data_IF_354826540690
#
_entry.id   IF_354826540690
#
_cell.length_a   1.000
_cell.length_b   1.000
_cell.length_c   1.000
_cell.angle_alpha   90.00
_cell.angle_beta   90.00
_cell.angle_gamma   90.00
#
_symmetry.space_group_name_H-M   'P 1'
#
loop_
_entity.id
_entity.type
_entity.pdbx_description
1 polymer ?
#
# COMPACT_ATOMS: atom_id res chain seq x y z
N UNK A 1 8.18 -44.85 2.55
CA UNK A 1 6.94 -44.09 3.08
C UNK A 1 7.21 -42.48 1.45
N UNK A 2 6.47 -42.86 0.69
CA UNK A 2 6.67 -41.47 -0.32
C UNK A 2 5.54 -41.13 -0.72
N UNK A 3 4.33 -41.47 -0.49
CA UNK A 3 2.88 -40.88 -0.98
C UNK A 3 2.53 -40.27 -0.42
N UNK A 4 2.36 -39.88 1.30
CA UNK A 4 1.87 -38.82 2.08
C UNK A 4 2.61 -37.36 1.38
N UNK A 5 3.91 -37.60 1.14
CA UNK A 5 4.42 -36.22 1.03
C UNK A 5 4.29 -34.93 -0.44
N UNK A 6 3.85 -36.27 -1.39
CA UNK A 6 3.90 -35.93 -2.86
C UNK A 6 2.22 -35.47 -2.80
N UNK A 7 1.21 -36.00 -2.30
CA UNK A 7 0.03 -35.34 -1.71
C UNK A 7 -0.12 -34.17 -1.24
N UNK A 8 0.82 -33.94 -0.29
CA UNK A 8 0.57 -33.04 0.72
C UNK A 8 1.31 -31.91 -0.24
N UNK A 9 2.46 -31.81 -0.87
CA UNK A 9 3.18 -30.95 -1.45
C UNK A 9 2.46 -30.20 -2.80
N UNK A 10 1.58 -31.16 -3.89
CA UNK A 10 0.60 -31.09 -4.86
C UNK A 10 -0.50 -30.03 -4.30
N UNK A 11 -1.14 -30.57 -2.86
CA UNK A 11 -2.24 -29.81 -2.64
C UNK A 11 -1.49 -27.99 -1.93
N UNK A 12 -0.42 -27.99 -1.66
CA UNK A 12 0.32 -26.56 -1.02
C UNK A 12 0.31 -25.89 -2.51
N UNK A 13 1.03 -26.34 -3.84
CA UNK A 13 1.24 -25.95 -5.04
C UNK A 13 -0.04 -25.31 -5.83
N UNK A 14 -1.42 -26.18 -5.73
CA UNK A 14 -2.75 -25.53 -6.20
C UNK A 14 -3.19 -24.58 -4.85
N UNK A 15 -3.24 -24.79 -3.86
CA UNK A 15 -3.56 -23.34 -2.67
C UNK A 15 -3.04 -21.94 -3.27
N UNK A 16 -1.37 -22.07 -3.80
CA UNK A 16 -0.73 -20.86 -4.51
C UNK A 16 -0.94 -20.59 -5.32
N UNK A 17 -1.44 -22.04 -6.69
CA UNK A 17 -1.90 -20.60 -7.81
C UNK A 17 -3.29 -20.39 -7.33
N UNK A 18 -4.47 -20.45 -6.79
CA UNK A 18 -5.29 -20.13 -6.64
C UNK A 18 -5.24 -18.74 -5.61
N UNK A 19 -4.47 -18.64 -4.76
CA UNK A 19 -4.31 -17.25 -4.15
C UNK A 19 -3.69 -16.37 -5.38
N UNK A 20 -2.24 -16.98 -6.22
CA UNK A 20 -1.93 -15.94 -7.16
C UNK A 20 -3.32 -15.55 -7.87
N UNK A 21 -4.13 -16.24 -8.42
CA UNK A 21 -5.36 -16.09 -9.87
C UNK A 21 -6.14 -14.83 -8.92
N UNK A 22 -6.28 -15.00 -7.52
CA UNK A 22 -7.27 -14.18 -6.13
C UNK A 22 -6.28 -12.92 -6.09
N UNK A 23 -5.23 -12.63 -6.38
CA UNK A 23 -4.42 -11.48 -6.34
C UNK A 23 -4.17 -10.70 -7.51
N UNK A 24 -4.54 -11.32 -8.24
CA UNK A 24 -4.12 -10.43 -9.79
C UNK A 24 -5.91 -10.22 -10.31
N UNK A 25 -6.76 -10.81 -9.69
CA UNK A 25 -7.73 -10.43 -9.86
C UNK A 25 -7.95 -8.65 -8.93
N UNK A 26 -7.91 -9.38 -7.24
CA UNK A 26 -8.26 -7.91 -6.51
C UNK A 26 -6.67 -6.79 -7.04
N UNK A 27 -5.57 -6.69 -8.13
CA UNK A 27 -4.79 -6.10 -8.08
C UNK A 27 -5.21 -5.57 -9.78
N UNK A 28 -6.31 -5.85 -10.77
CA UNK A 28 -7.38 -5.77 -11.78
C UNK A 28 -8.19 -5.04 -11.01
N UNK A 29 -9.02 -5.13 -10.36
CA UNK A 29 -9.90 -4.21 -9.49
C UNK A 29 -9.53 -2.98 -9.00
N UNK A 30 -8.49 -2.95 -8.30
CA UNK A 30 -7.96 -2.39 -7.63
C UNK A 30 -7.34 -1.03 -8.74
N UNK A 31 -6.90 -1.44 -9.84
CA UNK A 31 -6.44 -0.66 -11.25
C UNK A 31 -7.81 -0.09 -11.85
N UNK A 32 -8.42 -0.49 -11.36
CA UNK A 32 -10.44 -0.07 -12.00
C UNK A 32 -10.44 1.37 -11.27
N UNK A 33 -10.88 0.64 -9.80
CA UNK A 33 -11.00 1.48 -8.80
C UNK A 33 -10.10 2.78 -8.67
N UNK A 34 -9.16 2.66 -9.03
CA UNK A 34 -7.66 3.91 -8.58
C UNK A 34 -8.04 4.41 -9.95
N UNK A 35 -8.72 3.91 -11.32
CA UNK A 35 -8.83 4.82 -12.14
C UNK A 35 -10.24 6.10 -12.42
N UNK A 36 -11.19 5.10 -11.59
CA UNK A 36 -12.06 5.99 -11.73
C UNK A 36 -12.04 7.24 -10.47
N UNK A 37 -11.56 7.17 -9.75
CA UNK A 37 -10.91 7.62 -8.35
C UNK A 37 -10.25 8.91 -9.26
N UNK A 38 -9.37 8.92 -10.24
CA UNK A 38 -8.52 9.91 -10.51
C UNK A 38 -9.33 10.43 -11.45
N UNK A 39 -10.74 9.76 -12.15
CA UNK A 39 -11.35 10.72 -12.80
C UNK A 39 -12.12 11.46 -12.12
N UNK A 40 -12.85 10.76 -11.27
CA UNK A 40 -13.79 11.88 -10.13
C UNK A 40 -13.22 12.74 -9.35
N UNK A 41 -12.12 13.39 -9.58
CA UNK A 41 -11.16 14.32 -8.71
C UNK A 41 -11.42 14.43 -6.92
N UNK A 42 -12.53 13.02 -6.61
CA UNK A 42 -12.37 13.36 -4.91
C UNK A 42 -11.04 12.56 -4.67
N UNK A 43 -11.15 13.31 -3.42
CA UNK A 43 -10.00 13.07 -2.40
C UNK A 43 -8.71 12.56 -2.27
N UNK A 44 -7.68 13.20 -2.86
CA UNK A 44 -5.92 12.64 -2.94
C UNK A 44 -5.83 11.39 -1.88
N UNK A 45 -6.56 11.78 -0.47
CA UNK A 45 -6.36 10.38 0.24
C UNK A 45 -6.72 8.97 0.11
N UNK A 46 -7.61 8.91 -0.62
CA UNK A 46 -8.47 7.92 -1.18
C UNK A 46 -7.77 7.28 -2.27
N UNK A 47 -7.19 7.79 -3.31
CA UNK A 47 -6.47 7.86 -4.26
C UNK A 47 -5.08 7.20 -3.59
N UNK A 48 -4.63 7.75 -2.25
CA UNK A 48 -3.58 6.98 -1.84
C UNK A 48 -3.76 5.58 -0.82
N UNK A 49 -4.61 5.63 -0.23
CA UNK A 49 -5.04 4.48 0.36
C UNK A 49 -5.47 3.03 -0.73
N UNK A 50 -5.81 3.28 -1.85
CA UNK A 50 -6.11 2.92 -3.04
C UNK A 50 -4.74 1.94 -3.55
N UNK A 51 -3.67 3.05 -3.78
CA UNK A 51 -2.32 2.52 -4.24
C UNK A 51 -2.17 2.37 -2.76
N UNK A 52 -1.77 2.42 -2.22
CA UNK A 52 -1.17 1.55 -0.74
C UNK A 52 -1.40 0.26 -0.69
N UNK A 53 -2.82 0.22 -0.90
CA UNK A 53 -3.63 -1.40 -1.15
C UNK A 53 -2.97 -2.31 -2.42
N UNK A 54 -2.96 -1.55 -3.45
CA UNK A 54 -2.15 -2.20 -4.57
C UNK A 54 -0.87 -2.52 -4.61
N UNK A 55 0.20 -1.90 -3.96
CA UNK A 55 1.59 -2.23 -3.91
C UNK A 55 1.30 -3.21 -2.76
N UNK A 56 0.62 -3.50 -1.66
CA UNK A 56 0.27 -4.48 -0.86
C UNK A 56 0.31 -5.85 -1.33
N UNK A 57 -1.02 -5.85 -2.30
CA UNK A 57 -1.53 -6.89 -2.98
C UNK A 57 -0.37 -7.32 -3.93
N UNK A 58 0.65 -6.21 -4.79
CA UNK A 58 1.67 -6.55 -5.19
C UNK A 58 2.94 -7.08 -4.79
N UNK A 59 2.86 -6.91 -3.13
CA UNK A 59 4.12 -7.18 -2.83
C UNK A 59 3.70 -9.11 -2.16
N UNK A 60 2.37 -9.59 -1.82
CA UNK A 60 1.89 -10.39 -1.45
C UNK A 60 2.36 -11.38 -3.14
N UNK A 61 1.68 -10.71 -3.92
CA UNK A 61 1.93 -11.49 -5.30
C UNK A 61 3.41 -12.07 -5.40
N UNK A 62 4.29 -11.32 -5.56
CA UNK A 62 6.03 -11.46 -5.50
C UNK A 62 6.26 -12.45 -4.43
N UNK A 63 5.77 -12.32 -3.64
CA UNK A 63 6.20 -13.38 -2.50
C UNK A 63 5.38 -14.65 -2.93
N UNK A 64 4.29 -14.58 -3.02
CA UNK A 64 3.69 -15.99 -3.76
C UNK A 64 4.41 -16.82 -4.79
N UNK A 65 4.80 -15.88 -5.69
CA UNK A 65 5.64 -16.17 -6.74
C UNK A 65 6.63 -16.68 -6.16
N UNK A 66 7.26 -16.36 -5.48
CA UNK A 66 8.54 -16.51 -4.68
C UNK A 66 8.39 -18.02 -4.27
N UNK A 67 7.49 -18.50 -3.48
CA UNK A 67 6.94 -19.43 -2.79
C UNK A 67 6.78 -20.55 -3.84
N UNK A 68 6.24 -20.45 -5.14
CA UNK A 68 6.10 -21.26 -6.00
C UNK A 68 7.27 -21.81 -6.82
N UNK A 69 8.45 -20.70 -6.63
CA UNK A 69 9.50 -21.14 -7.24
C UNK A 69 10.32 -21.95 -6.25
N UNK A 70 10.60 -21.45 -5.05
CA UNK A 70 10.75 -22.17 -3.79
C UNK A 70 10.60 -23.81 -3.93
N UNK A 71 9.40 -24.29 -4.13
CA UNK A 71 8.96 -25.53 -4.12
C UNK A 71 9.10 -25.82 -5.36
N UNK A 72 8.94 -25.31 -6.65
CA UNK A 72 9.41 -25.70 -8.26
C UNK A 72 11.00 -25.92 -8.23
N UNK A 73 11.48 -25.61 -7.21
CA UNK A 73 13.26 -25.85 -6.98
C UNK A 73 12.94 -27.17 -6.34
N UNK A 74 12.73 -27.31 -5.24
CA UNK A 74 12.29 -28.89 -5.08
C UNK A 74 12.48 -29.76 -5.73
N UNK A 75 11.14 -29.41 -6.08
CA UNK A 75 10.31 -30.75 -7.22
C UNK A 75 11.36 -30.83 -8.22
N UNK A 76 11.95 -29.97 -9.15
CA UNK A 76 13.43 -30.38 -9.63
C UNK A 76 14.31 -30.95 -9.35
N UNK A 77 14.98 -30.64 -8.34
CA UNK A 77 16.35 -31.41 -7.82
C UNK A 77 15.38 -32.87 -7.78
N UNK A 78 14.21 -33.28 -6.91
CA UNK A 78 13.67 -34.53 -6.59
C UNK A 78 13.99 -34.91 -7.93
N UNK A 79 13.00 -34.34 -9.12
CA UNK A 79 13.55 -35.10 -10.44
C UNK A 79 14.36 -35.03 -11.32
N UNK A 80 15.49 -34.70 -11.00
CA UNK A 80 16.85 -34.53 -11.45
C UNK A 80 17.48 -35.62 -10.81
N UNK A 81 17.75 -35.98 -9.76
CA UNK A 81 17.88 -37.39 -8.68
C UNK A 81 16.94 -38.52 -9.36
N UNK A 82 15.85 -38.36 -9.41
CA UNK A 82 14.97 -39.54 -10.46
C UNK A 82 15.68 -40.26 -11.15
N UNK A 83 16.11 -38.98 -12.24
CA UNK A 83 16.30 -39.23 -13.58
C UNK A 83 17.57 -40.13 -13.52
N UNK A 84 18.69 -39.36 -12.60
CA UNK A 84 19.78 -39.94 -12.65
C UNK A 84 20.25 -41.18 -12.18
N UNK A 85 19.13 -41.48 -10.92
CA UNK A 85 19.09 -42.91 -10.54
C UNK A 85 18.33 -44.10 -11.74
N UNK A 86 17.43 -43.50 -12.41
CA UNK A 86 16.99 -44.48 -13.63
C UNK A 86 18.25 -44.45 -14.57
N UNK A 87 19.05 -43.33 -14.77
CA UNK A 87 20.60 -43.60 -16.09
C UNK A 87 21.20 -44.68 -15.55
N UNK A 88 21.56 -44.37 -14.26
CA UNK A 88 22.44 -45.16 -13.99
C UNK A 88 22.11 -46.91 -13.36
N UNK A 89 20.39 -46.77 -13.68
CA UNK A 89 19.66 -48.08 -13.51
C UNK A 89 19.99 -48.58 -15.22
N UNK A 90 19.73 -48.02 -16.19
CA UNK A 90 19.14 -48.11 -17.22
C UNK A 90 20.94 -48.61 -18.02
N UNK A 91 21.96 -47.99 -17.70
CA UNK A 91 23.07 -48.20 -17.79
C UNK A 91 23.54 -49.54 -17.45
N UNK A 92 23.72 -49.94 -16.09
CA UNK A 92 23.36 -51.15 -15.45
C UNK A 92 23.37 -52.07 -15.89
N UNK A 93 22.07 -52.25 -16.44
CA UNK A 93 21.41 -53.46 -17.29
C UNK A 93 21.94 -53.44 -18.40
N UNK A 94 22.15 -52.25 -19.47
CA UNK A 94 22.61 -52.22 -20.58
C UNK A 94 24.00 -52.99 -20.65
N UNK A 95 25.03 -53.07 -19.70
CA UNK A 95 26.52 -53.35 -19.06
C UNK A 95 26.31 -55.24 -18.74
N UNK A 96 25.05 -55.31 -18.45
CA UNK A 96 24.99 -56.98 -17.67
C UNK A 96 24.55 -57.48 -18.92
N UNK A 97 23.25 -56.71 -19.76
CA UNK A 97 23.09 -57.39 -20.83
C UNK A 97 24.29 -57.77 -21.74
N UNK A 98 25.40 -56.58 -21.85
CA UNK A 98 26.46 -56.58 -22.90
C UNK A 98 27.37 -57.73 -22.43
N UNK A 99 27.61 -57.98 -21.34
CA UNK A 99 28.22 -58.98 -20.68
C UNK A 99 27.87 -60.41 -21.18
N UNK A 100 26.70 -60.44 -21.24
CA UNK A 100 25.60 -61.78 -21.29
C UNK A 100 25.97 -61.98 -22.73
N UNK A 101 25.73 -60.93 -23.79
CA UNK A 101 25.77 -61.24 -25.05
C UNK A 101 27.43 -61.76 -25.06
N UNK A 102 28.35 -60.79 -24.72
CA UNK A 102 29.97 -61.06 -25.19
C UNK A 102 29.68 -63.03 -24.62
N UNK A 103 29.57 -63.23 -23.56
CA UNK A 103 29.70 -64.84 -23.31
C UNK A 103 28.72 -65.68 -24.28
N UNK A 104 27.79 -65.09 -24.67
CA UNK A 104 26.93 -66.00 -25.48
C UNK A 104 27.49 -66.18 -27.25
N UNK A 105 28.52 -64.94 -27.42
CA UNK A 105 29.19 -64.47 -28.35
C UNK A 105 30.26 -65.76 -28.32
N UNK A 106 31.17 -65.69 -27.28
CA UNK A 106 32.09 -67.23 -27.07
C UNK A 106 31.69 -68.12 -26.63
N UNK A 107 30.37 -68.34 -26.52
CA UNK A 107 29.68 -69.84 -26.58
C UNK A 107 28.61 -70.04 -27.92
N UNK A 108 29.16 -69.12 -28.76
CA UNK A 108 28.35 -69.22 -30.47
C UNK A 108 28.28 -70.43 -31.11
N UNK A 109 29.49 -70.98 -31.25
CA UNK A 109 29.36 -72.55 -32.29
C UNK A 109 28.34 -73.07 -32.00
N UNK A 110 27.67 -73.07 -33.15
CA UNK A 110 26.10 -73.88 -33.46
C UNK A 110 26.21 -75.21 -33.10
N UNK A 111 27.49 -76.03 -32.93
CA UNK A 111 28.27 -77.33 -32.87
C UNK A 111 28.32 -77.29 -31.65
N UNK A 112 28.31 -76.37 -30.79
CA UNK A 112 28.58 -76.35 -29.22
C UNK A 112 27.36 -76.22 -28.48
N UNK A 113 26.30 -75.65 -29.27
CA UNK A 113 24.71 -76.05 -28.60
C UNK A 113 23.84 -77.22 -29.03
N UNK A 114 24.05 -77.84 -30.35
CA UNK A 114 23.88 -79.10 -30.53
C UNK A 114 24.55 -80.48 -29.83
N UNK A 115 25.78 -79.81 -29.78
CA UNK A 115 26.43 -80.57 -29.14
C UNK A 115 26.68 -80.81 -27.66
N UNK A 116 26.06 -79.71 -27.46
CA UNK A 116 25.79 -79.67 -25.47
C UNK A 116 24.39 -80.41 -25.45
N UNK A 117 23.30 -80.25 -26.09
CA UNK A 117 22.50 -81.11 -26.40
C UNK A 117 22.69 -82.79 -26.34
N UNK A 118 23.29 -83.24 -27.38
CA UNK A 118 23.68 -84.47 -28.02
C UNK A 118 25.07 -85.53 -27.33
N UNK A 119 25.85 -84.48 -26.25
CA UNK A 119 26.60 -84.78 -25.60
C UNK A 119 26.05 -85.63 -23.84
N UNK A 120 24.50 -85.59 -23.89
CA UNK A 120 23.81 -85.87 -22.65
C UNK A 120 24.09 -87.54 -22.38
N UNK A 121 24.01 -88.15 -21.22
CA UNK A 121 24.11 -89.37 -21.01
C UNK A 121 23.15 -90.32 -21.24
N UNK A 122 21.82 -89.39 -20.94
CA UNK A 122 20.38 -90.21 -21.42
C UNK A 122 19.34 -89.17 -21.63
N UNK A 123 18.49 -89.53 -21.93
CA UNK A 123 17.61 -88.69 -22.28
C UNK A 123 16.75 -87.70 -21.68
N UNK A 124 16.86 -88.13 -19.90
CA UNK A 124 16.18 -87.06 -18.79
C UNK A 124 16.92 -85.77 -18.53
N UNK A 125 18.78 -86.13 -19.20
CA UNK A 125 19.33 -84.80 -18.86
C UNK A 125 19.37 -84.19 -20.20
N UNK A 126 19.19 -84.50 -21.70
CA UNK A 126 18.86 -83.98 -22.32
C UNK A 126 17.88 -83.01 -22.17
N UNK A 127 16.66 -83.33 -22.23
CA UNK A 127 15.23 -82.96 -21.94
C UNK A 127 15.76 -81.38 -21.05
N UNK A 128 16.24 -81.86 -19.93
CA UNK A 128 16.85 -80.85 -18.84
C UNK A 128 17.66 -79.63 -19.10
N UNK A 129 18.76 -80.16 -20.47
CA UNK A 129 19.57 -79.30 -20.73
C UNK A 129 18.51 -78.48 -21.87
N UNK A 130 17.76 -79.54 -22.47
CA UNK A 130 16.70 -78.41 -23.51
C UNK A 130 15.77 -76.87 -22.81
N UNK A 131 15.24 -78.02 -21.40
CA UNK A 131 14.14 -76.81 -20.97
C UNK A 131 15.31 -75.64 -20.46
N UNK A 132 16.34 -75.73 -19.99
CA UNK A 132 17.61 -74.62 -19.74
C UNK A 132 17.83 -74.19 -20.45
N UNK A 133 18.19 -73.98 -22.15
CA UNK A 133 18.29 -73.45 -23.03
C UNK A 133 17.09 -72.51 -23.66
N UNK A 134 15.66 -72.88 -23.11
CA UNK A 134 14.68 -72.64 -23.26
C UNK A 134 14.23 -71.09 -22.24
N UNK A 135 14.62 -71.68 -20.96
CA UNK A 135 14.53 -70.36 -19.59
C UNK A 135 15.66 -69.60 -19.92
N UNK A 136 16.99 -69.96 -20.09
CA UNK A 136 17.52 -68.85 -20.86
C UNK A 136 17.49 -67.82 -21.89
N UNK A 137 16.75 -68.55 -23.02
CA UNK A 137 16.14 -67.93 -24.46
C UNK A 137 15.03 -66.81 -23.55
N UNK A 138 14.43 -67.17 -22.59
CA UNK A 138 13.02 -65.93 -22.09
C UNK A 138 13.79 -64.93 -21.31
N UNK A 139 14.71 -65.21 -19.99
CA UNK A 139 15.42 -64.83 -19.60
C UNK A 139 16.14 -63.44 -20.44
N UNK A 140 16.53 -63.76 -21.19
CA UNK A 140 17.33 -62.43 -22.15
C UNK A 140 16.44 -61.79 -22.66
N UNK A 141 15.19 -62.29 -23.18
CA UNK A 141 13.94 -61.64 -23.72
C UNK A 141 13.13 -60.51 -22.34
N UNK A 142 13.36 -61.03 -21.56
CA UNK A 142 12.58 -60.64 -20.26
C UNK A 142 14.07 -59.49 -19.55
N UNK A 143 15.15 -59.48 -20.24
CA UNK A 143 16.05 -58.69 -19.39
C UNK A 143 15.66 -57.10 -21.20
N UNK A 144 15.26 -57.34 -22.10
CA UNK A 144 15.76 -56.48 -23.08
C UNK A 144 14.46 -55.91 -22.73
N UNK A 145 13.01 -56.31 -22.49
CA UNK A 145 11.66 -55.20 -22.25
C UNK A 145 11.75 -54.85 -21.13
N UNK A 146 12.65 -55.38 -19.89
CA UNK A 146 13.29 -54.08 -18.62
C UNK A 146 14.05 -53.20 -19.00
N UNK A 147 15.12 -53.03 -20.23
CA UNK A 147 15.49 -52.46 -20.18
C UNK A 147 14.98 -51.46 -21.11
N UNK A 148 14.36 -51.76 -22.07
CA UNK A 148 13.25 -50.97 -22.69
C UNK A 148 12.01 -49.85 -22.10
N UNK A 149 11.92 -50.78 -20.86
CA UNK A 149 10.20 -50.55 -20.33
C UNK A 149 11.39 -49.23 -19.06
N UNK A 150 12.58 -49.38 -18.43
CA UNK A 150 13.35 -48.26 -17.94
C UNK A 150 13.92 -47.15 -18.32
N UNK A 151 14.19 -47.80 -19.82
CA UNK A 151 14.96 -46.79 -20.84
C UNK A 151 12.83 -45.49 -21.42
N UNK A 152 11.91 -45.80 -21.39
CA UNK A 152 11.04 -45.23 -21.63
C UNK A 152 10.54 -44.52 -20.41
N UNK A 153 10.77 -45.24 -19.15
CA UNK A 153 10.42 -44.26 -17.53
C UNK A 153 11.45 -43.12 -17.78
N UNK A 154 12.81 -43.42 -18.13
CA UNK A 154 13.71 -42.21 -18.24
C UNK A 154 13.52 -41.29 -19.06
N UNK A 155 13.11 -41.27 -20.20
CA UNK A 155 12.62 -40.54 -21.24
C UNK A 155 11.44 -39.90 -20.48
N UNK A 156 10.39 -40.28 -20.03
CA UNK A 156 9.36 -39.66 -19.39
C UNK A 156 9.64 -38.64 -18.12
N UNK A 157 10.53 -39.12 -17.66
CA UNK A 157 11.15 -38.22 -16.44
C UNK A 157 11.82 -37.25 -17.07
N UNK A 158 13.01 -37.37 -18.04
CA UNK A 158 13.69 -36.44 -18.30
C UNK A 158 12.45 -34.73 -19.27
N UNK A 159 11.59 -35.71 -20.26
CA UNK A 159 10.69 -34.59 -20.72
C UNK A 159 9.47 -34.12 -19.57
N UNK A 160 9.44 -34.73 -18.29
CA UNK A 160 8.68 -33.81 -17.50
C UNK A 160 9.66 -32.64 -16.81
N UNK A 161 11.24 -32.97 -16.52
CA UNK A 161 12.25 -32.29 -15.49
C UNK A 161 12.23 -31.07 -17.08
N UNK A 162 11.86 -31.12 -18.03
CA UNK A 162 12.26 -29.88 -19.06
C UNK A 162 10.99 -28.79 -19.03
N UNK A 163 9.87 -29.70 -19.27
CA UNK A 163 8.66 -28.95 -18.29
C UNK A 163 8.39 -27.99 -16.97
N UNK A 164 8.94 -28.66 -15.94
CA UNK A 164 9.53 -28.06 -15.15
C UNK A 164 10.50 -26.55 -14.76
N UNK A 165 11.30 -26.89 -15.79
CA UNK A 165 12.15 -25.88 -15.94
C UNK A 165 11.93 -24.94 -16.75
N UNK A 166 11.15 -25.21 -18.02
CA UNK A 166 10.46 -24.11 -18.83
C UNK A 166 9.62 -23.43 -17.81
N UNK A 167 9.04 -24.29 -16.73
CA UNK A 167 8.03 -23.40 -16.05
C UNK A 167 8.57 -22.32 -14.87
N UNK A 168 9.53 -22.75 -14.48
CA UNK A 168 10.26 -22.24 -13.63
C UNK A 168 11.06 -20.74 -14.27
N UNK A 169 11.61 -20.94 -15.47
CA UNK A 169 11.80 -19.64 -16.28
C UNK A 169 11.04 -19.11 -16.27
N UNK A 170 9.32 -19.32 -17.14
CA UNK A 170 8.51 -18.74 -16.87
C UNK A 170 8.14 -17.45 -15.61
N UNK A 171 8.05 -18.55 -14.77
CA UNK A 171 7.28 -18.08 -13.64
C UNK A 171 8.51 -16.84 -12.98
N UNK A 172 9.99 -17.05 -13.18
CA UNK A 172 11.26 -15.41 -12.84
C UNK A 172 10.72 -15.03 -14.29
N UNK A 173 10.59 -14.79 -15.07
CA UNK A 173 9.79 -13.70 -15.80
C UNK A 173 9.01 -12.86 -15.19
N UNK A 174 7.82 -13.43 -15.28
CA UNK A 174 6.95 -12.85 -14.62
C UNK A 174 7.33 -12.43 -13.03
N UNK A 175 7.73 -12.91 -12.01
CA UNK A 175 8.46 -12.24 -10.60
C UNK A 175 9.02 -10.97 -11.16
N UNK A 176 10.28 -11.01 -11.87
CA UNK A 176 10.69 -9.57 -12.24
C UNK A 176 9.97 -8.84 -13.16
N UNK A 177 8.81 -9.04 -13.53
CA UNK A 177 7.99 -7.85 -14.43
C UNK A 177 7.07 -7.24 -13.01
N UNK A 178 6.56 -8.37 -12.59
CA UNK A 178 5.70 -7.50 -10.78
C UNK A 178 6.59 -6.82 -10.56
N UNK A 179 7.92 -6.91 -10.15
CA UNK A 179 9.06 -6.43 -9.35
C UNK A 179 8.95 -5.08 -10.15
N UNK A 180 9.68 -5.03 -11.21
CA UNK A 180 9.56 -3.71 -11.85
C UNK A 180 8.13 -2.71 -11.94
N UNK A 181 7.33 -3.74 -12.01
CA UNK A 181 5.93 -2.75 -11.84
C UNK A 181 5.63 -2.16 -10.49
N UNK A 182 6.14 -3.02 -9.15
CA UNK A 182 6.17 -2.81 -8.18
C UNK A 182 7.34 -1.27 -7.95
N UNK A 183 8.22 -1.08 -8.44
CA UNK A 183 9.40 0.07 -8.37
C UNK A 183 8.64 1.18 -8.70
N UNK A 184 7.97 1.18 -10.05
CA UNK A 184 7.36 1.87 -11.05
C UNK A 184 5.77 2.51 -10.07
N UNK A 185 5.34 1.80 -9.46
CA UNK A 185 3.94 2.15 -8.69
C UNK A 185 4.28 2.81 -7.71
N UNK A 186 5.29 2.46 -6.50
CA UNK A 186 6.44 3.18 -4.94
C UNK A 186 6.84 4.34 -5.74
N UNK A 187 7.53 4.57 -6.98
CA UNK A 187 7.90 5.83 -7.71
C UNK A 187 6.83 6.85 -7.90
N UNK A 188 5.37 6.61 -8.56
CA UNK A 188 4.24 7.13 -8.68
C UNK A 188 3.65 7.78 -6.84
N UNK A 189 3.77 6.77 -6.54
CA UNK A 189 3.34 6.95 -5.07
C UNK A 189 3.85 8.34 -4.74
N UNK A 190 5.29 8.04 -4.23
CA UNK A 190 5.81 8.89 -4.01
C UNK A 190 5.51 10.48 -4.44
N UNK A 191 5.98 10.14 -5.47
CA UNK A 191 5.59 11.64 -6.16
C UNK A 191 4.25 12.20 -5.88
N UNK A 192 2.90 11.48 -6.09
CA UNK A 192 1.64 11.74 -5.69
C UNK A 192 1.63 12.90 -3.94
N UNK A 193 2.60 11.72 -3.16
CA UNK A 193 2.70 12.06 -2.15
C UNK A 193 3.10 13.79 -1.32
N UNK A 194 4.15 13.77 -2.45
CA UNK A 194 5.17 14.92 -2.59
C UNK A 194 3.97 15.90 -2.97
N UNK A 195 3.45 16.12 -4.15
CA UNK A 195 2.58 17.09 -5.05
C UNK A 195 1.69 17.49 -3.23
N UNK A 196 1.22 16.32 -3.18
CA UNK A 196 -0.09 16.63 -2.15
C UNK A 196 0.80 17.63 -0.46
N UNK A 197 1.58 16.74 -0.86
CA UNK A 197 2.09 17.86 0.73
C UNK A 197 2.72 19.40 0.68
N UNK A 198 3.45 19.49 -0.66
CA UNK A 198 3.26 20.92 -1.39
C UNK A 198 2.45 21.93 -1.40
N UNK A 199 1.03 21.21 -1.96
CA UNK A 199 -0.38 21.97 -2.08
C UNK A 199 -0.64 21.97 -0.77
N UNK A 200 -0.83 21.18 0.27
CA UNK A 200 -1.09 21.74 1.89
C UNK A 200 -0.07 22.70 2.26
N UNK A 201 0.94 22.56 2.12
CA UNK A 201 2.05 23.78 2.67
C UNK A 201 1.62 25.23 2.13
N UNK A 202 1.20 25.10 0.43
CA UNK A 202 0.65 26.37 -0.33
C UNK A 202 -0.29 26.66 0.60
N UNK A 203 -1.69 26.26 0.56
CA UNK A 203 -3.30 26.32 1.28
C UNK A 203 -2.83 26.92 2.83
N UNK A 204 -1.89 25.93 3.29
CA UNK A 204 -2.05 26.53 4.69
C UNK A 204 -1.16 27.68 4.71
N UNK A 205 0.02 28.28 4.17
CA UNK A 205 0.60 29.73 3.94
C UNK A 205 -0.24 30.97 3.15
N UNK A 206 -1.27 30.65 2.95
CA UNK A 206 -2.51 31.25 1.98
C UNK A 206 -3.46 31.46 3.21
N UNK A 207 -4.08 30.59 4.11
CA UNK A 207 -4.67 30.61 4.77
C UNK A 207 -4.66 31.99 6.14
N UNK A 208 -3.34 31.38 6.07
CA UNK A 208 -2.55 32.05 7.43
C UNK A 208 -2.37 33.73 7.15
N UNK A 209 -1.66 33.81 5.56
CA UNK A 209 -1.98 35.08 5.17
C UNK A 209 -3.08 35.77 5.02
N UNK A 210 -4.40 35.23 4.70
CA UNK A 210 -5.84 35.31 5.06
C UNK A 210 -6.04 35.77 6.63
N UNK A 211 -5.75 34.62 7.58
CA UNK A 211 -6.04 35.07 8.42
C UNK A 211 -5.52 36.51 8.84
N UNK A 212 -4.04 36.87 8.82
CA UNK A 212 -3.59 38.27 8.68
C UNK A 212 -4.18 39.02 8.63
N UNK A 213 -4.85 38.80 7.40
CA UNK A 213 -5.59 40.02 6.58
C UNK A 213 -6.75 40.63 7.61
N UNK A 214 -7.67 39.47 7.93
CA UNK A 214 -9.00 39.63 8.61
C UNK A 214 -8.80 40.38 9.75
N UNK A 215 -7.42 39.93 10.60
CA UNK A 215 -6.80 40.38 12.08
C UNK A 215 -6.51 42.02 11.82
N UNK A 216 -5.86 42.18 10.77
CA UNK A 216 -5.97 43.83 10.36
C UNK A 216 -6.86 44.04 10.48
N UNK A 217 -7.93 43.74 9.75
CA UNK A 217 -8.95 44.36 9.24
C UNK A 217 -10.13 44.63 10.44
N UNK A 218 -10.32 43.13 10.98
CA UNK A 218 -11.10 43.46 12.40
C UNK A 218 -10.28 44.68 13.69
N UNK A 219 -8.84 44.91 13.55
CA UNK A 219 -8.38 45.70 14.69
C UNK A 219 -8.82 47.34 13.64
N UNK A 220 -8.77 47.70 12.02
CA UNK A 220 -9.38 49.11 11.84
C UNK A 220 -10.62 49.00 12.07
N UNK A 221 -11.01 48.34 12.09
CA UNK A 221 -13.05 48.33 12.61
C UNK A 221 -12.84 48.66 13.74
N UNK A 222 -12.39 47.94 14.89
CA UNK A 222 -12.51 48.45 16.18
C UNK A 222 -11.82 49.63 16.55
N UNK A 223 -11.00 49.63 15.89
CA UNK A 223 -10.10 51.24 15.76
C UNK A 223 -11.54 52.26 15.32
N UNK A 224 -12.09 52.13 14.25
CA UNK A 224 -13.07 52.90 13.59
C UNK A 224 -14.23 53.29 14.97
N UNK A 225 -14.46 52.10 15.07
CA UNK A 225 -15.91 51.65 15.85
C UNK A 225 -15.41 52.84 17.61
N UNK A 226 -13.86 52.54 17.71
CA UNK A 226 -13.64 53.29 19.39
C UNK A 226 -13.86 54.57 19.02
N UNK A 227 -13.48 55.15 17.75
CA UNK A 227 -12.98 56.73 17.70
C UNK A 227 -14.61 57.17 17.24
N UNK A 228 -15.20 56.65 16.76
CA UNK A 228 -16.82 57.02 16.90
C UNK A 228 -17.59 57.00 17.63
N UNK A 229 -17.32 56.13 18.98
CA UNK A 229 -17.93 55.84 20.95
C UNK A 229 -17.26 56.55 21.39
N UNK A 230 -15.78 57.58 21.13
CA UNK A 230 -15.11 58.38 21.46
C UNK A 230 -15.82 59.76 21.39
N UNK A 231 -15.72 59.79 19.88
CA UNK A 231 -16.38 61.23 19.67
C UNK A 231 -17.45 61.61 19.92
N UNK A 232 -19.29 60.57 20.19
CA UNK A 232 -20.09 60.77 20.65
C UNK A 232 -20.01 60.57 21.82
N UNK A 233 -19.29 60.31 22.64
CA UNK A 233 -19.28 60.57 24.14
C UNK A 233 -18.43 61.95 24.15
N UNK A 234 -18.13 62.65 23.51
CA UNK A 234 -17.46 63.75 24.03
C UNK A 234 -17.94 65.07 23.48
N UNK A 235 -19.41 64.60 22.39
CA UNK A 235 -20.31 65.29 22.06
C UNK A 235 -21.23 65.47 22.82
N UNK A 236 -21.40 64.24 23.80
CA UNK A 236 -22.40 64.22 24.51
C UNK A 236 -22.37 64.98 25.83
N UNK A 237 -21.29 64.62 26.43
CA UNK A 237 -19.87 65.27 27.43
C UNK A 237 -20.42 66.74 27.33
N UNK A 238 -20.07 67.39 25.82
CA UNK A 238 -20.12 68.85 25.24
C UNK A 238 -21.71 69.12 25.50
N UNK A 239 -23.00 68.49 25.16
CA UNK A 239 -23.77 69.34 25.48
C UNK A 239 -24.07 69.05 26.77
N UNK A 240 -24.00 68.12 27.57
CA UNK A 240 -24.36 68.16 28.49
C UNK A 240 -23.76 69.38 29.42
N UNK A 241 -22.57 69.89 29.24
CA UNK A 241 -22.10 70.67 29.99
C UNK A 241 -22.62 72.36 29.23
N UNK A 242 -22.70 72.64 28.00
CA UNK A 242 -23.68 73.72 27.35
C UNK A 242 -24.91 73.64 28.17
N UNK A 243 -25.32 72.88 28.14
CA UNK A 243 -26.83 72.82 28.24
C UNK A 243 -26.92 72.67 29.99
N UNK A 244 -26.40 72.76 31.05
CA UNK A 244 -25.59 73.19 32.52
C UNK A 244 -25.63 74.34 32.34
N UNK A 245 -24.67 75.18 31.46
CA UNK A 245 -24.46 76.42 31.06
C UNK A 245 -25.60 77.30 31.00
N UNK A 246 -26.74 76.79 29.78
CA UNK A 246 -27.31 77.23 29.85
C UNK A 246 -28.77 77.45 30.87
N UNK A 247 -28.59 76.58 31.73
CA UNK A 247 -29.69 76.63 32.87
C UNK A 247 -28.99 77.29 33.70
N UNK A 248 -28.09 77.58 33.99
CA UNK A 248 -27.17 78.28 34.87
C UNK A 248 -27.39 80.07 34.47
N UNK A 249 -27.67 79.95 33.52
CA UNK A 249 -28.04 81.80 32.56
C UNK A 249 -26.47 82.31 31.72
N UNK A 250 -25.62 81.32 31.65
CA UNK A 250 -24.84 82.24 30.24
C UNK A 250 -25.18 82.06 28.99
N UNK A 251 -24.99 82.57 28.18
CA UNK A 251 -25.35 82.68 26.98
C UNK A 251 -24.46 82.51 26.08
N UNK A 252 -24.89 81.39 24.77
CA UNK A 252 -24.01 80.80 23.65
C UNK A 252 -23.50 81.77 22.99
N UNK A 253 -22.87 81.81 22.58
CA UNK A 253 -22.02 83.47 21.46
C UNK A 253 -21.56 84.36 22.17
N UNK A 254 -22.19 84.84 23.56
CA UNK A 254 -21.42 85.62 24.35
C UNK A 254 -20.14 85.42 25.58
N UNK A 255 -20.91 84.33 26.32
CA UNK A 255 -20.30 84.07 27.29
C UNK A 255 -19.23 82.84 26.99
N UNK A 256 -19.95 82.00 26.45
CA UNK A 256 -18.94 80.57 25.83
C UNK A 256 -19.09 80.44 24.11
N UNK A 257 -18.31 79.99 23.40
CA UNK A 257 -18.30 79.42 22.10
C UNK A 257 -17.78 77.89 21.73
N UNK A 258 -17.82 78.01 20.81
CA UNK A 258 -17.52 76.11 20.15
C UNK A 258 -15.60 76.13 20.37
N UNK A 259 -15.24 77.56 20.33
CA UNK A 259 -13.44 77.10 20.70
C UNK A 259 -13.33 77.07 22.38
N UNK A 260 -14.12 77.14 22.95
CA UNK A 260 -14.15 77.51 24.56
C UNK A 260 -14.25 75.80 25.16
N UNK A 261 -12.72 75.75 26.12
CA UNK A 261 -12.59 74.08 25.89
C UNK A 261 -13.38 73.79 27.63
N UNK A 262 -14.20 72.20 27.35
CA UNK A 262 -14.72 71.53 28.45
C UNK A 262 -14.34 71.66 29.82
N UNK A 263 -13.43 72.05 30.05
CA UNK A 263 -13.00 72.18 31.67
C UNK A 263 -13.11 74.47 31.53
N UNK A 264 -12.75 75.02 30.67
CA UNK A 264 -12.84 76.21 30.89
C UNK A 264 -14.46 76.96 31.20
N UNK A 265 -15.34 76.14 30.44
CA UNK A 265 -16.73 76.11 30.44
C UNK A 265 -17.00 75.80 31.71
N UNK A 266 -16.99 74.43 32.61
CA UNK A 266 -17.04 74.12 34.02
C UNK A 266 -16.51 74.94 34.84
N UNK A 267 -15.52 75.73 34.48
CA UNK A 267 -15.20 76.56 35.98
C UNK A 267 -15.93 78.07 35.45
N UNK A 268 -16.50 78.24 34.47
CA UNK A 268 -17.44 79.41 34.44
C UNK A 268 -18.71 79.08 35.12
N UNK A 269 -19.30 77.64 34.63
CA UNK A 269 -20.39 77.31 35.43
C UNK A 269 -20.12 76.99 36.91
N UNK A 270 -19.08 77.12 37.79
CA UNK A 270 -19.11 76.91 38.76
C UNK A 270 -19.00 78.46 39.24
N UNK A 271 -17.99 79.17 38.69
CA UNK A 271 -18.28 80.26 39.14
C UNK A 271 -19.73 81.08 38.93
N UNK A 272 -20.22 80.97 38.38
CA UNK A 272 -21.77 81.31 38.42
C UNK A 272 -22.42 80.35 39.64
N UNK A 273 -22.83 79.51 39.73
CA UNK A 273 -22.88 78.55 40.87
C UNK A 273 -22.59 79.35 42.30
N UNK A 274 -21.39 79.58 42.49
CA UNK A 274 -20.92 79.85 43.77
C UNK A 274 -21.43 81.36 43.59
N UNK A 275 -21.75 82.26 42.85
CA UNK A 275 -22.32 83.73 42.50
C UNK A 275 -24.19 83.59 42.79
N UNK A 276 -24.56 82.53 42.45
CA UNK A 276 -25.93 82.40 42.64
C UNK A 276 -26.16 81.86 43.98
N UNK A 277 -24.68 81.10 44.76
CA UNK A 277 -25.02 81.05 46.20
C UNK A 277 -25.18 81.96 47.06
N UNK A 278 -24.11 82.89 46.51
CA UNK A 278 -24.00 84.36 47.26
C UNK A 278 -24.90 85.05 47.33
N UNK A 279 -26.07 84.71 46.81
CA UNK A 279 -27.42 85.55 46.54
C UNK A 279 -28.73 85.34 47.04
N UNK A 280 -28.39 84.31 47.67
CA UNK A 280 -29.75 83.36 48.25
C UNK A 280 -31.24 83.30 47.78
N UNK A 281 -31.01 82.29 46.40
CA UNK A 281 -31.62 82.09 45.92
C UNK A 281 -31.42 80.78 45.92
N UNK A 282 -33.11 79.43 45.65
CA UNK A 282 -32.61 78.13 46.12
C UNK A 282 -32.00 77.67 44.61
N UNK A 283 -31.25 76.63 45.14
CA UNK A 283 -30.71 75.91 44.03
C UNK A 283 -30.72 74.54 44.12
N UNK A 284 -31.91 74.19 42.78
CA UNK A 284 -32.67 72.62 42.61
C UNK A 284 -31.39 71.97 42.09
N UNK A 285 -31.17 70.95 43.52
CA UNK A 285 -30.36 70.07 42.85
C UNK A 285 -30.94 68.96 41.83
N UNK A 286 -30.22 69.00 40.64
CA UNK A 286 -30.79 67.80 40.03
C UNK A 286 -30.22 66.66 39.92
N UNK A 287 -30.86 65.86 40.47
CA UNK A 287 -31.12 64.34 40.18
C UNK A 287 -30.92 63.66 39.13
N UNK A 288 -29.27 63.62 38.76
CA UNK A 288 -28.72 62.44 38.29
C UNK A 288 -29.61 60.98 37.65
N UNK A 289 -30.32 61.01 36.77
CA UNK A 289 -30.46 59.42 36.21
C UNK A 289 -29.26 58.95 36.00
N UNK A 290 -28.72 57.75 37.04
CA UNK A 290 -27.28 57.17 36.52
C UNK A 290 -28.07 56.36 35.20
N UNK A 291 -27.20 56.43 34.18
CA UNK A 291 -27.65 55.81 32.83
C UNK A 291 -25.94 54.76 33.00
N UNK A 292 -26.82 53.00 34.04
CA UNK A 292 -26.00 52.12 33.39
C UNK A 292 -26.06 51.69 32.45
N UNK A 293 -25.24 51.94 31.24
CA UNK A 293 -24.87 51.25 29.93
C UNK A 293 -24.83 49.49 30.91
N UNK A 294 -25.76 48.84 29.76
CA UNK A 294 -25.43 47.28 30.39
C UNK A 294 -23.89 46.98 29.36
N UNK A 295 -23.57 45.73 30.37
CA UNK A 295 -22.36 45.12 29.89
C UNK A 295 -22.72 44.06 28.51
N UNK A 296 -22.98 44.75 27.59
CA UNK A 296 -23.35 43.92 26.33
C UNK A 296 -22.52 44.11 25.11
N UNK A 297 -21.04 44.51 25.23
CA UNK A 297 -20.54 45.25 24.12
C UNK A 297 -18.45 44.55 24.57
N UNK A 298 -19.04 43.24 24.97
CA UNK A 298 -17.65 41.91 24.87
C UNK A 298 -18.04 40.88 24.41
N UNK A 299 -18.27 40.38 23.51
CA UNK A 299 -18.07 39.05 22.97
C UNK A 299 -17.70 38.93 21.70
#
# INVERSE_FOLDING_TARGET
>A
MGFGAQAQNNNRKEKLQQLKIRLQDEIELANKILSDTRKSQNSSLGAIETVEQKLKLRQDLIRTIDRELEILDKDIEELETEVDTLQQRVEKLKEEYARMIQQAYKSQNKYSRLMFLLSSRDFNQALRRLEYLKQYSEFRRRQVEEVKKQQNELNEKIAELGRQKTRKAALRGQMEKEKQTLVSEKESQEKSIAELQAREKEITKELKEKQTEAKKLENEIQRIIAAEIRRAREQAIRRQIEDEAKQMGLISGKDFNNRTTNDALKDLINQKKKELSAANKPVEEANIPAYNLTPEATR
#
